data_IF_629000027933
#
_entry.id   IF_629000027933
#
_cell.length_a   1.000
_cell.length_b   1.000
_cell.length_c   1.000
_cell.angle_alpha   90.00
_cell.angle_beta   90.00
_cell.angle_gamma   90.00
#
_symmetry.space_group_name_H-M   'P 1'
#
loop_
_entity.id
_entity.type
_entity.pdbx_description
1 polymer ?
#
# COMPACT_ATOMS: atom_id res chain seq x y z
N UNK A 1 -27.75 -6.65 24.74
CA UNK A 1 -26.39 -5.38 24.50
C UNK A 1 -25.89 -6.11 23.14
N UNK A 2 -26.12 -5.71 21.70
CA UNK A 2 -25.39 -6.71 20.44
C UNK A 2 -25.15 -5.54 19.40
N UNK A 3 -26.09 -4.56 19.41
CA UNK A 3 -25.32 -4.07 17.63
C UNK A 3 -24.54 -2.70 17.93
N UNK A 4 -24.11 -2.15 19.05
CA UNK A 4 -23.34 -1.38 19.05
C UNK A 4 -21.58 -1.15 19.22
N UNK A 5 -21.75 -2.34 19.19
CA UNK A 5 -20.41 -3.07 19.65
C UNK A 5 -19.85 -3.36 17.97
N UNK A 6 -20.77 -3.87 17.00
CA UNK A 6 -20.91 -3.86 15.62
C UNK A 6 -20.49 -2.68 14.89
N UNK A 7 -21.29 -1.44 15.34
CA UNK A 7 -20.85 -0.56 15.35
C UNK A 7 -19.55 0.40 15.21
N UNK A 8 -19.27 0.05 16.55
CA UNK A 8 -17.68 0.61 17.22
C UNK A 8 -16.46 0.16 16.47
N UNK A 9 -16.80 -1.82 15.96
CA UNK A 9 -15.73 -2.75 15.45
C UNK A 9 -15.82 -1.82 14.01
N UNK A 10 -16.80 -1.66 13.11
CA UNK A 10 -17.01 -1.39 11.67
C UNK A 10 -16.35 0.09 11.77
N UNK A 11 -16.63 1.06 12.85
CA UNK A 11 -16.14 2.66 12.95
C UNK A 11 -14.65 2.14 13.34
N UNK A 12 -14.08 1.31 13.56
CA UNK A 12 -12.60 1.45 13.83
C UNK A 12 -12.23 0.40 13.02
N UNK A 13 -12.38 -0.17 12.10
CA UNK A 13 -11.80 -0.38 10.72
C UNK A 13 -11.71 0.23 9.97
N UNK A 14 -13.15 1.19 9.86
CA UNK A 14 -12.88 2.12 8.85
C UNK A 14 -11.64 3.58 9.22
N UNK A 15 -11.78 3.38 10.17
CA UNK A 15 -10.76 4.39 10.74
C UNK A 15 -9.34 4.21 10.67
N UNK A 16 -9.14 3.22 10.62
CA UNK A 16 -7.60 2.52 10.64
C UNK A 16 -7.11 2.14 8.99
N UNK A 17 -8.80 1.84 8.51
CA UNK A 17 -8.21 1.49 6.66
C UNK A 17 -7.66 3.30 6.10
N UNK A 18 -8.64 3.84 6.73
CA UNK A 18 -8.98 5.29 5.75
C UNK A 18 -7.52 6.20 6.62
N UNK A 19 -7.37 5.76 7.27
CA UNK A 19 -6.33 6.71 8.20
C UNK A 19 -5.22 6.28 8.10
N UNK A 20 -4.41 4.97 7.84
CA UNK A 20 -3.56 4.63 7.40
C UNK A 20 -3.15 4.36 5.76
N UNK A 21 -4.54 4.85 5.22
CA UNK A 21 -4.43 5.11 3.45
C UNK A 21 -3.83 6.49 3.09
N UNK A 22 -4.55 7.69 3.95
CA UNK A 22 -4.43 8.67 4.26
C UNK A 22 -2.52 9.16 4.59
N UNK A 23 -2.29 8.40 5.47
CA UNK A 23 -1.30 8.33 5.89
C UNK A 23 -0.27 8.19 5.08
N UNK A 24 -0.24 6.33 4.34
CA UNK A 24 0.28 6.40 3.23
C UNK A 24 0.37 7.42 2.15
N UNK A 25 -1.01 7.98 1.49
CA UNK A 25 -0.19 8.94 0.86
C UNK A 25 -0.06 10.20 0.66
N UNK A 26 0.19 10.98 2.14
CA UNK A 26 0.75 11.86 2.66
C UNK A 26 2.20 11.66 3.16
N UNK A 27 3.22 10.04 3.24
CA UNK A 27 4.09 9.69 3.71
C UNK A 27 5.07 9.37 2.39
N UNK A 28 3.99 9.57 1.11
CA UNK A 28 4.49 9.24 -0.06
C UNK A 28 5.87 10.14 -0.36
N UNK A 29 6.81 9.01 -0.69
CA UNK A 29 7.71 10.54 -1.65
C UNK A 29 7.77 9.89 -2.78
N UNK A 30 7.37 10.44 -4.37
CA UNK A 30 7.54 10.17 -5.30
C UNK A 30 9.68 10.25 -5.94
N UNK A 31 10.12 11.08 -5.08
CA UNK A 31 11.35 11.19 -5.32
C UNK A 31 12.41 10.15 -5.34
N UNK A 32 11.86 9.17 -3.79
CA UNK A 32 12.49 8.08 -3.68
C UNK A 32 11.75 6.80 -4.15
N UNK A 33 11.05 6.66 -5.36
CA UNK A 33 10.13 5.70 -5.92
C UNK A 33 11.41 5.79 -7.32
N UNK A 34 12.37 4.88 -7.47
CA UNK A 34 12.92 5.03 -8.79
C UNK A 34 11.99 4.50 -9.97
N UNK A 35 11.77 5.57 -11.12
CA UNK A 35 10.86 5.31 -11.85
C UNK A 35 11.00 4.18 -12.45
N UNK A 36 9.64 3.69 -12.91
CA UNK A 36 9.64 2.18 -13.24
C UNK A 36 10.30 1.77 -14.95
N UNK A 37 10.59 2.95 -15.22
CA UNK A 37 11.38 3.21 -16.97
C UNK A 37 12.89 3.34 -16.95
N UNK A 38 13.42 3.12 -15.41
CA UNK A 38 14.42 2.94 -14.88
C UNK A 38 15.10 1.77 -14.21
N UNK A 39 14.27 0.90 -14.00
CA UNK A 39 14.51 -0.43 -13.51
C UNK A 39 15.05 -1.13 -15.07
N UNK A 40 16.52 -1.32 -15.09
CA UNK A 40 17.07 -1.69 -16.00
C UNK A 40 16.61 -3.28 -16.35
N UNK A 41 15.70 -3.77 -17.73
CA UNK A 41 15.66 -5.44 -17.10
C UNK A 41 16.31 -6.07 -17.01
N UNK A 42 16.17 -7.00 -16.14
CA UNK A 42 17.03 -7.75 -15.12
C UNK A 42 18.02 -8.73 -16.78
N UNK A 43 19.13 -8.93 -16.94
CA UNK A 43 19.51 -9.72 -18.08
C UNK A 43 18.53 -10.92 -17.97
N UNK A 44 17.57 -11.14 -19.23
CA UNK A 44 16.74 -12.61 -19.35
C UNK A 44 18.36 -13.17 -19.79
N UNK A 45 18.94 -14.20 -18.80
CA UNK A 45 19.41 -14.81 -18.98
C UNK A 45 18.89 -16.36 -19.68
N UNK A 46 18.78 -15.76 -20.93
CA UNK A 46 18.30 -17.05 -22.09
C UNK A 46 18.94 -18.37 -21.75
N UNK A 47 18.65 -19.60 -20.82
CA UNK A 47 19.27 -20.79 -21.07
C UNK A 47 19.61 -20.75 -22.29
N UNK A 48 20.41 -20.13 -22.81
CA UNK A 48 21.55 -21.33 -23.74
C UNK A 48 22.31 -21.93 -23.19
N UNK A 49 22.17 -23.58 -23.43
CA UNK A 49 23.30 -24.30 -23.57
C UNK A 49 21.96 -26.24 -23.35
#
# INVERSE_FOLDING_TARGET
>A
MKKAHILMLIAAFITLTLGSFIWFIATWDSAKEQPIGQLAPAPIERATT
#
